data_IF_322166462063
#
_entry.id   IF_322166462063
#
_cell.length_a   1.000
_cell.length_b   1.000
_cell.length_c   1.000
_cell.angle_alpha   90.00
_cell.angle_beta   90.00
_cell.angle_gamma   90.00
#
_symmetry.space_group_name_H-M   'P 1'
#
loop_
_entity.id
_entity.type
_entity.pdbx_description
1 polymer ?
#
# COMPACT_ATOMS: atom_id res chain seq x y z
N UNK A 1 2.30 16.44 20.87
CA UNK A 1 2.21 15.78 19.50
C UNK A 1 2.54 15.20 18.77
N UNK A 2 2.11 13.73 18.75
CA UNK A 2 2.24 13.09 18.22
C UNK A 2 2.57 13.32 16.44
N UNK A 3 3.43 13.19 15.56
CA UNK A 3 3.55 13.98 14.68
C UNK A 3 2.96 12.67 13.39
N UNK A 4 1.82 12.93 12.66
CA UNK A 4 1.58 11.87 11.67
C UNK A 4 2.67 10.65 11.08
N UNK A 5 3.61 11.49 10.98
CA UNK A 5 4.95 10.63 10.47
C UNK A 5 5.38 9.76 11.14
N UNK A 6 5.47 9.41 12.97
CA UNK A 6 5.87 9.26 13.80
C UNK A 6 4.63 7.88 14.24
N UNK A 7 3.66 7.96 13.97
CA UNK A 7 2.13 6.84 13.85
C UNK A 7 2.67 6.06 12.85
N UNK A 8 2.53 6.79 11.73
CA UNK A 8 2.80 5.91 10.56
C UNK A 8 4.04 4.92 10.81
N UNK A 9 4.65 5.20 11.06
CA UNK A 9 6.67 4.38 10.86
C UNK A 9 6.50 3.51 12.16
N UNK A 10 6.06 3.29 13.35
CA UNK A 10 5.37 2.93 14.69
C UNK A 10 4.63 2.00 13.48
N UNK A 11 3.31 2.37 12.54
CA UNK A 11 2.31 1.11 12.28
C UNK A 11 2.82 0.46 11.58
N UNK A 12 4.16 1.02 10.41
CA UNK A 12 4.20 -0.19 9.40
C UNK A 12 5.20 -1.09 9.95
N UNK A 13 5.51 -0.80 11.57
CA UNK A 13 6.79 -1.79 11.86
C UNK A 13 5.98 -3.05 12.92
N UNK A 14 4.32 -2.84 12.96
CA UNK A 14 3.24 -3.80 13.22
C UNK A 14 2.69 -4.38 12.63
N UNK A 15 3.57 -6.02 12.24
CA UNK A 15 3.16 -6.81 11.03
C UNK A 15 1.73 -7.34 10.82
N UNK A 16 1.32 -7.70 12.18
CA UNK A 16 -0.20 -7.86 12.79
C UNK A 16 -1.32 -6.84 12.38
N UNK A 17 -1.82 -7.43 11.13
CA UNK A 17 -2.90 -6.13 11.19
C UNK A 17 -3.80 -5.72 11.93
N UNK A 18 -4.40 -6.57 13.17
CA UNK A 18 -5.22 -6.01 14.23
C UNK A 18 -4.58 -5.25 15.15
N UNK A 19 -3.42 -5.71 15.21
CA UNK A 19 -2.12 -4.91 16.68
C UNK A 19 -2.22 -3.58 15.90
N UNK A 20 -2.18 -3.24 14.43
CA UNK A 20 -2.07 -2.17 13.98
C UNK A 20 -3.21 -1.16 13.91
N UNK A 21 -4.50 -2.07 13.60
CA UNK A 21 -5.49 -1.03 13.75
C UNK A 21 -5.54 -0.29 15.14
N UNK A 22 -5.39 -1.41 16.32
CA UNK A 22 -5.89 -0.88 17.43
C UNK A 22 -4.52 0.03 17.78
N UNK A 23 -3.55 -0.07 17.80
CA UNK A 23 -2.51 1.02 17.59
C UNK A 23 -2.56 2.57 17.53
N UNK A 24 -3.23 2.25 15.72
CA UNK A 24 -3.92 3.38 14.96
C UNK A 24 -5.15 4.02 15.57
N UNK A 25 -6.28 3.52 16.44
CA UNK A 25 -7.38 3.49 17.41
C UNK A 25 -6.73 4.60 18.43
N UNK A 26 -6.35 3.72 19.35
CA UNK A 26 -5.29 4.40 20.16
C UNK A 26 -4.46 5.63 20.56
N UNK A 27 -3.92 5.77 19.61
CA UNK A 27 -2.92 7.10 19.44
C UNK A 27 -3.64 8.34 18.88
N UNK A 28 -4.69 7.99 17.61
CA UNK A 28 -5.33 8.60 17.22
C UNK A 28 -6.59 8.95 17.81
N UNK A 29 -7.33 8.63 18.58
CA UNK A 29 -8.33 8.85 19.62
C UNK A 29 -9.17 8.77 18.63
N UNK A 30 -10.09 10.39 19.31
CA UNK A 30 -11.19 11.29 18.66
C UNK A 30 -10.53 11.69 16.93
N UNK A 31 -9.28 11.84 16.90
CA UNK A 31 -9.12 12.40 15.89
C UNK A 31 -9.33 12.38 14.01
N UNK A 32 -10.24 11.36 14.32
CA UNK A 32 -10.94 11.02 13.16
C UNK A 32 -10.17 11.30 11.39
N UNK A 33 -9.76 12.85 11.55
CA UNK A 33 -9.07 13.38 10.19
C UNK A 33 -7.81 12.61 10.18
N UNK A 34 -7.02 12.44 11.42
CA UNK A 34 -5.24 11.80 11.17
C UNK A 34 -5.65 10.59 11.17
N UNK A 35 -6.73 9.74 11.90
CA UNK A 35 -6.83 8.16 11.44
C UNK A 35 -6.53 7.84 9.73
N UNK A 36 -8.49 8.27 9.67
CA UNK A 36 -8.24 8.19 8.10
C UNK A 36 -6.74 8.60 7.08
N UNK A 37 -6.36 9.73 7.82
CA UNK A 37 -4.94 9.97 6.81
C UNK A 37 -3.58 8.80 7.14
N UNK A 38 -3.77 7.98 8.29
CA UNK A 38 -2.90 7.23 8.59
C UNK A 38 -3.48 5.93 7.93
N UNK A 39 -4.45 5.89 7.59
CA UNK A 39 -5.14 4.18 7.20
C UNK A 39 -4.86 4.61 5.79
N UNK A 40 -4.87 5.60 5.09
CA UNK A 40 -4.80 5.73 3.46
C UNK A 40 -3.26 5.28 3.32
N UNK A 41 -1.98 5.99 3.86
CA UNK A 41 -0.73 6.03 3.98
C UNK A 41 -0.34 4.26 4.11
N UNK A 42 -1.21 3.65 5.22
CA UNK A 42 -1.16 2.50 5.40
C UNK A 42 -1.72 1.40 4.63
N UNK A 43 -2.63 1.71 3.74
CA UNK A 43 -3.09 0.98 2.50
C UNK A 43 -2.13 1.27 1.42
N UNK A 44 -1.61 2.41 0.96
CA UNK A 44 -0.46 2.41 0.28
C UNK A 44 0.72 1.37 0.43
N UNK A 45 0.97 1.70 1.50
CA UNK A 45 2.18 0.91 1.69
C UNK A 45 2.13 -0.70 2.27
N UNK A 46 0.78 -0.96 2.19
CA UNK A 46 0.32 -2.52 2.12
C UNK A 46 0.08 -3.25 0.81
N UNK A 47 -0.25 -1.88 -0.02
CA UNK A 47 -0.59 -2.40 -1.68
C UNK A 47 0.59 -3.27 -2.48
N UNK A 48 0.75 -4.55 -2.47
CA UNK A 48 1.72 -4.76 -3.54
C UNK A 48 1.37 -4.40 -4.72
N UNK A 49 2.85 -3.37 -4.98
CA UNK A 49 2.99 -3.18 -6.14
C UNK A 49 1.78 -2.80 -7.29
N UNK A 50 0.77 -2.50 -7.05
CA UNK A 50 -0.23 -1.81 -8.11
C UNK A 50 0.29 -1.20 -9.47
N UNK A 51 1.69 -0.41 -9.48
CA UNK A 51 1.97 -0.09 -10.14
C UNK A 51 2.50 -1.10 -11.54
N UNK A 52 2.62 -2.59 -11.02
CA UNK A 52 2.98 -3.93 -12.17
C UNK A 52 1.80 -4.46 -12.40
N UNK A 53 0.49 -4.16 -12.40
CA UNK A 53 -0.53 -4.91 -13.35
C UNK A 53 -0.74 -4.15 -14.34
N UNK A 54 0.48 -4.61 -15.17
CA UNK A 54 0.62 -4.39 -16.91
C UNK A 54 -0.07 -5.79 -17.31
N UNK A 55 -0.99 -5.56 -17.62
CA UNK A 55 -1.30 -7.40 -18.81
C UNK A 55 -0.18 -7.14 -19.73
N UNK A 56 0.63 -7.86 -19.28
CA UNK A 56 1.89 -8.41 -20.03
C UNK A 56 1.39 -9.38 -21.19
N UNK A 57 0.67 -8.65 -22.08
CA UNK A 57 -0.14 -9.33 -23.16
C UNK A 57 -0.26 -8.31 -24.46
N UNK A 58 0.78 -8.13 -25.28
CA UNK A 58 0.93 -9.21 -26.20
C UNK A 58 2.73 -8.61 -27.16
N UNK A 59 3.41 -9.14 -26.77
CA UNK A 59 4.73 -8.71 -27.99
C UNK A 59 4.50 -9.75 -29.00
N UNK A 60 4.16 -9.49 -29.84
CA UNK A 60 3.61 -9.94 -31.21
C UNK A 60 4.96 -9.76 -31.97
N UNK A 61 6.20 -11.06 -31.45
CA UNK A 61 6.95 -11.83 -32.46
C UNK A 61 6.57 -12.96 -33.22
N UNK A 62 5.41 -12.62 -34.44
CA UNK A 62 5.24 -13.51 -34.93
C UNK A 62 6.64 -13.14 -36.54
N UNK A 63 7.57 -13.59 -36.44
CA UNK A 63 8.44 -13.74 -37.27
C UNK A 63 8.52 -15.04 -37.64
N UNK A 64 7.78 -15.53 -38.73
CA UNK A 64 7.90 -17.04 -39.24
C UNK A 64 7.90 -16.77 -40.93
N UNK A 65 8.63 -17.23 -41.62
CA UNK A 65 9.87 -16.93 -42.52
C UNK A 65 8.35 -17.58 -43.99
N UNK A 66 7.87 -16.48 -44.65
CA UNK A 66 7.76 -16.82 -46.47
C UNK A 66 9.16 -16.98 -47.00
N UNK A 67 9.55 -18.37 -47.20
CA UNK A 67 10.22 -18.78 -48.03
C UNK A 67 9.91 -18.47 -49.30
N UNK A 68 10.00 -17.87 -50.17
CA UNK A 68 9.65 -17.08 -51.71
C UNK A 68 10.17 -18.43 -52.89
#
# INVERSE_FOLDING_TARGET
>A
MDDEKEIFLRAIEIESLDERQRFVDEVCGSNRKLQARICELLREYDAPNSCFSEPAARFDFANNGSES
#
